data_IF_844898212495
#
_entry.id   IF_844898212495
#
_cell.length_a   1.000
_cell.length_b   1.000
_cell.length_c   1.000
_cell.angle_alpha   90.00
_cell.angle_beta   90.00
_cell.angle_gamma   90.00
#
_symmetry.space_group_name_H-M   'P 1'
#
loop_
_entity.id
_entity.type
_entity.pdbx_description
1 polymer ?
#
# COMPACT_ATOMS: atom_id res chain seq x y z
N UNK A 1 17.07 110.19 -56.71
CA UNK A 1 18.31 109.79 -55.98
C UNK A 1 18.30 108.34 -55.42
N UNK A 2 19.17 107.40 -56.42
CA UNK A 2 19.10 105.97 -55.34
C UNK A 2 19.49 106.02 -54.28
N UNK A 3 18.70 105.75 -53.68
CA UNK A 3 19.59 104.38 -52.34
C UNK A 3 18.45 103.28 -52.07
N UNK A 4 18.75 102.09 -52.52
CA UNK A 4 17.94 100.71 -52.36
C UNK A 4 18.37 99.78 -51.40
N UNK A 5 17.15 99.32 -51.05
CA UNK A 5 17.09 98.35 -49.57
C UNK A 5 16.13 97.41 -49.74
N UNK A 6 16.70 96.05 -50.43
CA UNK A 6 16.34 94.69 -49.65
C UNK A 6 15.05 94.97 -48.96
N UNK A 7 13.73 94.01 -49.71
CA UNK A 7 12.83 93.89 -49.08
C UNK A 7 13.27 92.61 -48.88
N UNK A 8 13.42 92.36 -47.36
CA UNK A 8 13.56 90.60 -46.69
C UNK A 8 12.38 90.65 -46.26
N UNK A 9 12.09 89.72 -46.93
CA UNK A 9 10.60 89.12 -46.96
C UNK A 9 10.79 87.16 -46.30
N UNK A 10 10.76 87.91 -45.09
CA UNK A 10 11.01 87.19 -43.98
C UNK A 10 10.22 86.40 -43.93
N UNK A 11 9.29 85.12 -44.27
CA UNK A 11 8.60 84.12 -43.94
C UNK A 11 9.41 82.81 -43.04
N UNK A 12 8.26 82.52 -41.95
CA UNK A 12 8.72 81.67 -41.28
C UNK A 12 8.02 80.36 -41.65
N UNK A 13 8.97 79.82 -42.60
CA UNK A 13 8.58 78.25 -43.16
C UNK A 13 8.70 77.26 -42.52
N UNK A 14 7.36 77.33 -41.86
CA UNK A 14 6.31 75.71 -41.51
C UNK A 14 7.68 74.74 -40.97
N UNK A 15 7.94 75.15 -39.55
CA UNK A 15 7.82 74.19 -38.17
C UNK A 15 6.85 73.50 -37.41
N UNK A 16 5.59 74.29 -38.14
CA UNK A 16 4.25 74.03 -37.06
C UNK A 16 3.47 72.49 -36.83
N UNK A 17 3.91 71.88 -38.33
CA UNK A 17 3.59 70.39 -38.94
C UNK A 17 4.50 69.68 -37.88
N UNK A 18 6.02 69.81 -38.45
CA UNK A 18 6.81 68.69 -37.57
C UNK A 18 6.40 68.36 -36.12
N UNK A 19 6.17 69.23 -35.33
CA UNK A 19 6.29 69.49 -34.09
C UNK A 19 4.66 68.81 -34.11
N UNK A 20 3.66 68.92 -34.31
CA UNK A 20 2.86 68.58 -34.42
C UNK A 20 2.33 66.76 -34.64
N UNK A 21 3.00 66.39 -35.62
CA UNK A 21 3.80 65.34 -36.24
C UNK A 21 3.96 64.49 -35.19
N UNK A 22 5.02 64.51 -34.33
CA UNK A 22 5.68 64.44 -33.57
C UNK A 22 4.78 64.04 -32.37
N UNK A 23 4.07 65.05 -31.81
CA UNK A 23 3.58 64.65 -30.92
C UNK A 23 1.94 63.95 -30.90
N UNK A 24 1.46 64.13 -32.25
CA UNK A 24 0.72 62.84 -32.39
C UNK A 24 1.06 61.79 -32.53
N UNK A 25 2.41 61.46 -33.42
CA UNK A 25 2.93 59.69 -32.92
C UNK A 25 3.52 59.36 -31.78
N UNK A 26 3.91 60.52 -30.79
CA UNK A 26 4.10 60.09 -29.37
C UNK A 26 2.74 59.88 -28.36
N UNK A 27 1.85 60.76 -28.99
CA UNK A 27 0.25 60.50 -28.66
C UNK A 27 -0.50 58.80 -28.80
N UNK A 28 -0.41 58.36 -30.36
CA UNK A 28 -0.23 57.44 -31.09
C UNK A 28 0.26 56.30 -30.38
N UNK A 29 1.64 56.29 -29.98
CA UNK A 29 2.29 55.31 -30.04
C UNK A 29 2.28 54.93 -27.91
N UNK A 30 1.85 55.63 -27.23
CA UNK A 30 1.58 56.15 -26.36
C UNK A 30 0.09 55.48 -25.79
N UNK A 31 -0.78 55.58 -27.17
CA UNK A 31 -2.10 54.49 -26.94
C UNK A 31 -2.21 53.27 -27.50
N UNK A 32 -1.15 52.90 -28.57
CA UNK A 32 -0.82 51.47 -29.42
C UNK A 32 -0.36 51.09 -27.93
N UNK A 33 0.39 51.36 -26.43
CA UNK A 33 1.40 50.72 -25.61
C UNK A 33 0.42 50.60 -24.72
N UNK A 34 -1.12 51.43 -24.64
CA UNK A 34 -2.14 51.62 -23.94
C UNK A 34 -3.05 50.90 -24.06
N UNK A 35 -3.31 49.90 -25.46
CA UNK A 35 -4.41 48.42 -25.93
C UNK A 35 -4.31 47.14 -25.20
N UNK A 36 -4.31 47.69 -23.92
CA UNK A 36 -4.14 46.86 -22.83
C UNK A 36 -4.69 45.02 -22.73
N UNK A 37 -4.78 44.38 -23.93
CA UNK A 37 -4.77 42.94 -24.05
C UNK A 37 -4.00 42.24 -23.15
N UNK A 38 -3.71 42.24 -21.74
CA UNK A 38 -3.12 41.91 -20.86
C UNK A 38 -3.28 39.94 -21.37
N UNK A 39 -2.56 39.32 -22.15
CA UNK A 39 -2.46 37.72 -22.25
C UNK A 39 -1.94 36.89 -20.81
N UNK A 40 -2.58 36.83 -19.99
CA UNK A 40 -2.53 35.96 -19.31
C UNK A 40 -2.01 34.71 -19.25
N UNK A 41 -0.45 34.20 -19.14
CA UNK A 41 -0.49 32.95 -19.29
C UNK A 41 -1.21 31.88 -18.56
N UNK A 42 -1.28 30.69 -19.44
CA UNK A 42 -2.45 29.51 -19.04
C UNK A 42 -1.57 28.40 -18.44
N UNK A 43 -1.59 28.24 -16.96
CA UNK A 43 -1.33 27.26 -16.60
C UNK A 43 -2.15 25.82 -16.27
N UNK A 44 -1.94 24.30 -15.74
CA UNK A 44 -2.45 23.34 -15.71
C UNK A 44 -3.48 23.36 -15.14
N UNK A 45 -3.84 24.46 -14.68
CA UNK A 45 -5.63 24.76 -13.68
C UNK A 45 -6.33 26.13 -14.07
N UNK A 46 -5.71 26.43 -15.36
CA UNK A 46 -6.76 28.17 -15.94
C UNK A 46 -5.40 28.94 -15.62
N UNK A 47 -5.51 30.23 -16.12
CA UNK A 47 -4.80 31.13 -16.02
C UNK A 47 -3.32 30.99 -15.11
N UNK A 48 -2.79 31.97 -14.54
CA UNK A 48 -1.08 32.01 -13.85
C UNK A 48 -1.91 32.78 -12.66
N UNK A 49 -1.52 32.55 -11.68
CA UNK A 49 -2.48 33.45 -10.78
C UNK A 49 -1.58 34.20 -10.56
N UNK A 50 -0.50 34.09 -9.99
CA UNK A 50 0.65 35.33 -9.96
C UNK A 50 0.65 36.62 -11.12
N UNK A 51 0.43 36.47 -11.99
CA UNK A 51 0.75 37.15 -12.88
C UNK A 51 -0.61 38.04 -13.06
N UNK A 52 -1.95 37.25 -12.62
CA UNK A 52 -3.41 37.89 -12.80
C UNK A 52 -3.27 38.69 -11.41
N UNK A 53 -2.36 38.03 -10.15
CA UNK A 53 -2.57 39.07 -9.15
C UNK A 53 -1.56 40.55 -9.35
N UNK A 54 -0.62 40.61 -9.95
CA UNK A 54 0.41 41.26 -10.51
C UNK A 54 -0.19 42.63 -11.07
N UNK A 55 -1.13 42.56 -12.71
CA UNK A 55 -2.02 42.76 -13.11
C UNK A 55 -2.84 43.94 -12.54
N UNK A 56 -3.57 43.01 -11.45
CA UNK A 56 -4.33 43.54 -10.97
C UNK A 56 -3.86 44.63 -10.20
N UNK A 57 -2.64 44.49 -9.05
CA UNK A 57 -2.30 45.21 -8.14
C UNK A 57 -1.62 46.63 -9.65
N UNK A 58 -0.55 46.51 -10.70
CA UNK A 58 -0.65 47.39 -11.71
C UNK A 58 -1.90 48.00 -12.27
N UNK A 59 -3.09 47.70 -12.21
CA UNK A 59 -4.31 48.22 -12.90
C UNK A 59 -4.61 49.02 -11.29
N UNK A 60 -4.92 48.82 -9.99
CA UNK A 60 -5.13 49.41 -9.12
C UNK A 60 -4.24 50.81 -8.61
N UNK A 61 -2.77 50.36 -8.83
CA UNK A 61 -1.32 51.34 -8.70
C UNK A 61 -2.13 52.60 -10.02
N UNK A 62 -2.67 52.44 -11.16
CA UNK A 62 -2.75 53.40 -12.64
C UNK A 62 -4.14 54.28 -12.00
N UNK A 63 -4.86 53.37 -11.16
CA UNK A 63 -6.19 53.74 -10.78
C UNK A 63 -6.23 54.76 -9.72
N UNK A 64 -5.04 54.07 -8.93
CA UNK A 64 -4.28 55.25 -7.79
C UNK A 64 -4.22 56.61 -8.25
N UNK A 65 -3.33 56.66 -8.68
CA UNK A 65 -2.31 57.95 -9.92
C UNK A 65 -3.12 58.41 -10.66
N UNK A 66 -4.13 57.70 -11.44
CA UNK A 66 -5.53 59.09 -12.26
C UNK A 66 -6.21 59.59 -10.98
N UNK A 67 -6.52 58.91 -9.93
CA UNK A 67 -7.38 59.36 -8.67
C UNK A 67 -6.84 60.95 -7.88
N UNK A 68 -5.21 60.43 -8.24
CA UNK A 68 -4.36 61.25 -7.30
C UNK A 68 -4.45 62.66 -8.43
N UNK A 69 -3.82 62.40 -9.50
CA UNK A 69 -3.93 63.50 -10.95
C UNK A 69 -5.11 64.21 -10.71
N UNK A 70 -6.14 63.46 -10.83
CA UNK A 70 -7.45 64.59 -10.52
C UNK A 70 -7.72 65.17 -9.91
N UNK A 71 -7.31 64.73 -8.58
CA UNK A 71 -7.58 65.69 -7.37
C UNK A 71 -6.93 67.03 -7.71
N UNK A 72 -5.34 66.48 -8.03
CA UNK A 72 -4.93 68.16 -8.41
C UNK A 72 -5.04 68.72 -9.33
N UNK A 73 -5.79 68.57 -10.09
CA UNK A 73 -5.59 69.24 -11.57
C UNK A 73 -7.16 69.86 -11.19
N UNK A 74 -8.33 68.97 -10.16
CA UNK A 74 -9.52 69.89 -9.70
C UNK A 74 -8.46 71.50 -8.25
N UNK A 75 -7.37 70.99 -7.62
CA UNK A 75 -6.95 71.94 -6.58
C UNK A 75 -6.18 73.12 -7.45
N UNK A 76 -5.45 72.68 -8.59
CA UNK A 76 -5.12 73.76 -9.64
C UNK A 76 -5.89 74.68 -9.82
N UNK A 77 -7.52 73.77 -10.19
CA UNK A 77 -8.62 74.69 -10.97
C UNK A 77 -9.37 75.72 -9.99
N UNK A 78 -9.63 74.93 -8.43
CA UNK A 78 -10.35 75.64 -7.37
C UNK A 78 -8.85 76.96 -6.84
N UNK A 79 -7.66 76.71 -6.97
CA UNK A 79 -6.51 78.06 -6.89
C UNK A 79 -6.48 78.45 -7.97
N UNK A 80 -6.82 78.83 -9.10
CA UNK A 80 -6.95 79.71 -10.34
C UNK A 80 -8.25 80.67 -10.25
N UNK A 81 -9.16 79.84 -10.06
CA UNK A 81 -10.67 80.37 -9.96
C UNK A 81 -10.93 81.13 -8.38
N UNK A 82 -9.79 80.75 -7.21
CA UNK A 82 -9.88 82.14 -6.24
C UNK A 82 -8.97 83.00 -6.69
N UNK A 83 -7.68 82.62 -7.15
CA UNK A 83 -6.67 83.88 -7.97
C UNK A 83 -7.51 85.05 -8.75
N UNK A 84 -8.28 84.70 -9.70
CA UNK A 84 -9.25 85.35 -10.43
C UNK A 84 -9.82 86.25 -9.98
N UNK A 85 -10.64 85.86 -8.68
CA UNK A 85 -12.07 86.75 -7.87
C UNK A 85 -10.93 87.15 -6.45
N UNK A 86 -9.95 87.19 -6.34
CA UNK A 86 -8.74 88.03 -5.42
C UNK A 86 -8.74 89.45 -6.37
N UNK A 87 -8.42 89.03 -7.92
CA UNK A 87 -7.90 90.29 -8.40
C UNK A 87 -9.28 91.08 -8.58
N UNK A 88 -10.62 90.35 -9.42
CA UNK A 88 -11.21 91.32 -10.03
C UNK A 88 -12.03 92.05 -8.29
N UNK A 89 -12.06 91.27 -7.16
CA UNK A 89 -12.12 92.43 -5.98
C UNK A 89 -11.34 92.80 -5.91
N UNK A 90 -10.18 93.21 -5.94
CA UNK A 90 -9.53 94.45 -5.74
C UNK A 90 -9.21 95.32 -6.91
N UNK A 91 -9.46 95.25 -8.21
CA UNK A 91 -10.02 96.05 -9.10
C UNK A 91 -11.53 96.75 -9.03
N UNK A 92 -12.43 96.75 -8.43
CA UNK A 92 -13.35 96.96 -7.64
C UNK A 92 -13.00 97.68 -6.68
N UNK A 93 -12.31 97.50 -5.93
CA UNK A 93 -11.95 98.68 -4.50
C UNK A 93 -11.20 99.56 -5.11
N UNK A 94 -10.26 99.34 -6.35
CA UNK A 94 -9.60 100.53 -6.84
C UNK A 94 -10.36 101.42 -7.63
N UNK A 95 -11.41 100.67 -8.29
CA UNK A 95 -12.51 101.57 -8.39
C UNK A 95 -13.42 102.43 -7.71
N UNK A 96 -13.84 102.10 -7.04
CA UNK A 96 -14.98 102.38 -5.65
C UNK A 96 -13.74 103.54 -5.04
N UNK A 97 -12.37 103.62 -4.66
CA UNK A 97 -11.17 104.72 -3.92
C UNK A 97 -11.62 105.24 -5.31
N UNK A 98 -11.31 105.76 -6.04
CA UNK A 98 -11.47 106.64 -7.30
C UNK A 98 -12.06 107.37 -7.62
N UNK A 99 -13.56 106.36 -7.63
CA UNK A 99 -14.94 107.28 -7.74
C UNK A 99 -15.15 108.33 -6.22
N UNK A 100 -14.61 107.91 -4.64
CA UNK A 100 -14.51 108.47 -3.83
C UNK A 100 -13.21 109.81 -3.99
N UNK A 101 -12.99 109.40 -4.60
CA UNK A 101 -11.73 110.96 -4.67
C UNK A 101 -12.32 111.76 -5.89
N UNK A 102 -12.71 111.61 -6.91
CA UNK A 102 -13.52 112.76 -7.77
C UNK A 102 -14.84 113.07 -7.03
N UNK A 103 -15.44 112.58 -6.21
CA UNK A 103 -16.60 112.58 -5.57
C UNK A 103 -16.29 113.61 -4.46
N UNK A 104 -15.23 113.53 -3.60
CA UNK A 104 -14.60 114.32 -2.75
C UNK A 104 -14.41 116.17 -3.14
N UNK A 105 -13.54 115.71 -4.59
CA UNK A 105 -12.91 116.97 -5.26
C UNK A 105 -14.08 117.87 -5.71
N UNK A 106 -14.87 116.94 -6.39
CA UNK A 106 -16.41 117.86 -6.71
C UNK A 106 -17.23 118.24 -5.80
N UNK A 107 -17.10 117.69 -4.19
CA UNK A 107 -17.73 118.46 -3.66
C UNK A 107 -17.32 119.63 -2.64
N UNK A 108 -15.34 119.88 -3.08
CA UNK A 108 -14.91 120.91 -2.83
C UNK A 108 -14.98 121.85 -3.66
N UNK A 109 -14.96 121.71 -4.55
CA UNK A 109 -15.05 122.55 -5.98
C UNK A 109 -16.41 123.74 -5.70
N UNK A 110 -17.35 122.88 -5.31
CA UNK A 110 -19.09 122.60 -5.17
C UNK A 110 -19.13 124.39 -3.93
N UNK A 111 -18.33 123.59 -2.70
CA UNK A 111 -18.07 124.46 -1.85
C UNK A 111 -17.74 125.85 -1.78
N UNK A 112 -16.36 125.74 -2.86
CA UNK A 112 -15.43 126.77 -3.11
C UNK A 112 -16.34 127.84 -3.84
N UNK A 113 -17.01 127.50 -4.75
CA UNK A 113 -18.29 127.86 -5.83
C UNK A 113 -19.13 128.94 -5.19
N UNK A 114 -19.34 128.09 -4.22
CA UNK A 114 -20.87 128.79 -3.00
C UNK A 114 -19.92 129.88 -1.94
N UNK A 115 -18.58 129.78 -1.64
CA UNK A 115 -18.22 130.53 -1.24
C UNK A 115 -18.13 131.97 -1.72
N UNK A 116 -17.51 131.88 -2.95
CA UNK A 116 -17.42 132.92 -4.17
C UNK A 116 -18.75 133.56 -3.90
N UNK A 117 -19.41 133.30 -4.40
CA UNK A 117 -21.26 133.26 -4.61
C UNK A 117 -21.51 134.32 -3.21
N UNK A 118 -21.05 133.61 -2.28
CA UNK A 118 -21.46 134.83 -0.62
C UNK A 118 -20.68 135.68 -0.79
N UNK A 119 -19.44 135.57 -1.09
CA UNK A 119 -18.58 137.15 -1.11
C UNK A 119 -18.51 138.30 -1.83
N UNK A 120 -19.39 137.22 -2.98
CA UNK A 120 -20.24 138.45 -4.26
C UNK A 120 -21.24 138.85 -3.78
N UNK A 121 -22.32 138.46 -3.11
CA UNK A 121 -23.88 139.22 -2.51
C UNK A 121 -23.06 139.82 -1.36
N UNK A 122 -21.99 139.54 -0.58
CA UNK A 122 -21.93 140.33 1.04
C UNK A 122 -20.99 141.88 0.18
N UNK A 123 -20.41 141.50 -0.94
CA UNK A 123 -19.79 142.72 -2.06
C UNK A 123 -21.04 143.81 -2.59
N UNK A 124 -21.87 143.11 -3.02
CA UNK A 124 -23.34 144.16 -3.25
C UNK A 124 -23.95 144.84 -2.54
N UNK A 125 -24.13 144.27 -1.18
CA UNK A 125 -24.72 144.44 -0.12
C UNK A 125 -23.81 146.03 0.48
N UNK A 126 -22.46 145.60 0.63
CA UNK A 126 -21.72 146.71 1.40
C UNK A 126 -22.09 147.74 0.47
N UNK A 127 -21.32 147.89 -1.55
CA UNK A 127 -21.68 148.71 -2.07
C UNK A 127 -23.10 149.37 -1.88
N UNK A 128 -24.10 148.85 -1.89
CA UNK A 128 -25.04 149.36 -1.57
C UNK A 128 -25.25 150.22 -0.27
N UNK A 129 -24.87 149.84 0.62
CA UNK A 129 -25.07 150.46 1.92
C UNK A 129 -23.82 151.79 1.62
N UNK A 130 -23.28 151.67 1.15
CA UNK A 130 -21.93 152.84 0.83
C UNK A 130 -22.65 153.62 0.15
N UNK A 131 -23.42 153.15 -1.31
CA UNK A 131 -24.42 154.33 -1.84
C UNK A 131 -25.55 155.10 -0.77
N UNK A 132 -26.48 154.28 -0.05
CA UNK A 132 -27.16 154.91 1.14
C UNK A 132 -26.65 155.77 1.93
N UNK A 133 -25.38 156.04 1.79
CA UNK A 133 -25.11 156.87 2.87
C UNK A 133 -24.39 158.14 2.53
N UNK A 134 -24.17 158.24 1.05
CA UNK A 134 -23.25 158.92 0.33
C UNK A 134 -24.28 160.52 0.26
N UNK A 135 -23.93 161.42 0.90
CA UNK A 135 -24.66 163.21 0.86
C UNK A 135 -24.27 163.53 -0.09
N UNK A 136 -24.87 163.24 -1.51
CA UNK A 136 -24.84 164.68 -2.86
C UNK A 136 -25.86 165.49 -2.67
N UNK A 137 -25.09 166.48 -3.23
CA UNK A 137 -26.21 167.86 -3.09
C UNK A 137 -27.55 167.98 -3.84
N UNK A 138 -27.77 166.82 -4.70
CA UNK A 138 -29.41 166.31 -5.35
C UNK A 138 -29.85 165.37 -4.64
N UNK A 139 -30.47 165.03 -3.58
CA UNK A 139 -30.92 163.34 -3.29
C UNK A 139 -32.27 163.15 -4.31
N UNK A 140 -32.56 163.67 -5.37
CA UNK A 140 -32.89 163.35 -6.51
C UNK A 140 -32.16 162.92 -7.52
N UNK A 141 -31.63 163.86 -8.34
CA UNK A 141 -30.32 162.52 -9.18
C UNK A 141 -29.93 162.23 -8.89
N UNK A 142 -29.33 161.81 -7.18
CA UNK A 142 -28.36 160.67 -6.56
C UNK A 142 -29.17 159.31 -6.82
N UNK A 143 -30.61 159.12 -6.13
CA UNK A 143 -31.57 158.34 -6.75
C UNK A 143 -31.72 157.80 -7.91
N UNK A 144 -31.91 158.90 -8.89
CA UNK A 144 -32.85 158.75 -10.70
C UNK A 144 -31.60 157.67 -11.02
N UNK A 145 -29.89 158.41 -10.77
CA UNK A 145 -28.58 157.70 -11.36
C UNK A 145 -28.73 156.07 -10.48
N UNK A 146 -28.93 156.16 -9.15
CA UNK A 146 -28.97 154.80 -8.43
C UNK A 146 -29.82 153.88 -8.86
N UNK A 147 -31.09 154.40 -9.16
CA UNK A 147 -32.17 153.68 -9.77
C UNK A 147 -32.03 153.09 -10.89
N UNK A 148 -30.65 153.84 -12.05
CA UNK A 148 -30.22 153.64 -13.42
C UNK A 148 -29.30 152.30 -12.92
N UNK A 149 -28.33 152.62 -11.88
CA UNK A 149 -27.27 151.58 -11.94
C UNK A 149 -27.77 150.19 -11.43
N UNK A 150 -28.95 150.07 -10.60
CA UNK A 150 -29.42 149.43 -10.08
C UNK A 150 -30.50 148.47 -11.26
N UNK A 151 -31.20 149.07 -11.98
CA UNK A 151 -31.74 148.65 -13.05
C UNK A 151 -30.81 147.75 -13.97
N UNK A 152 -29.75 148.46 -14.29
CA UNK A 152 -28.51 148.20 -15.43
C UNK A 152 -27.66 146.95 -14.53
N UNK A 153 -27.89 146.76 -13.41
CA UNK A 153 -27.02 145.43 -12.64
C UNK A 153 -28.14 144.34 -12.62
N UNK A 154 -29.42 145.01 -12.61
CA UNK A 154 -30.64 144.07 -12.66
C UNK A 154 -30.46 143.52 -14.16
N UNK A 155 -30.62 144.15 -15.07
CA UNK A 155 -30.70 143.30 -15.97
C UNK A 155 -29.27 143.00 -16.67
N UNK A 156 -27.68 143.61 -16.17
CA UNK A 156 -27.08 142.53 -16.08
C UNK A 156 -26.66 141.55 -15.46
N UNK A 157 -27.38 141.11 -14.18
CA UNK A 157 -27.34 140.01 -13.13
C UNK A 157 -28.41 139.21 -13.78
N UNK A 158 -29.74 139.60 -14.82
CA UNK A 158 -30.74 138.55 -15.30
C UNK A 158 -30.07 138.00 -16.37
N UNK A 159 -29.17 138.41 -17.22
CA UNK A 159 -28.55 138.00 -18.39
C UNK A 159 -27.88 136.72 -17.64
N UNK A 160 -27.11 137.45 -16.70
CA UNK A 160 -25.85 136.33 -16.07
C UNK A 160 -26.47 134.84 -15.39
N UNK A 161 -27.91 135.20 -14.77
CA UNK A 161 -28.41 134.06 -14.50
C UNK A 161 -29.63 133.19 -15.93
N UNK A 162 -29.54 133.83 -16.65
CA UNK A 162 -29.74 133.59 -18.40
C UNK A 162 -29.04 132.96 -18.83
N UNK A 163 -27.97 133.29 -18.62
CA UNK A 163 -26.62 132.38 -19.51
C UNK A 163 -26.33 131.65 -18.47
N UNK A 164 -26.79 131.54 -17.36
CA UNK A 164 -25.29 130.51 -15.70
C UNK A 164 -27.25 129.44 -16.29
N UNK A 165 -28.05 129.79 -16.07
CA UNK A 165 -29.43 128.81 -16.03
C UNK A 165 -29.22 128.18 -17.85
N UNK A 166 -28.94 128.48 -18.94
CA UNK A 166 -28.72 128.04 -19.89
C UNK A 166 -27.47 127.34 -20.02
N UNK A 167 -26.53 127.80 -19.51
CA UNK A 167 -25.21 126.36 -19.40
C UNK A 167 -25.70 125.57 -18.61
N UNK A 168 -26.42 125.72 -17.56
CA UNK A 168 -26.48 124.51 -16.98
C UNK A 168 -27.80 123.79 -17.36
N UNK A 169 -28.68 123.92 -17.94
CA UNK A 169 -29.31 122.97 -18.54
C UNK A 169 -28.30 122.50 -20.25
N UNK A 170 -27.71 122.78 -20.63
CA UNK A 170 -26.71 122.39 -21.60
C UNK A 170 -26.16 121.52 -20.93
N UNK A 171 -25.15 121.85 -19.33
CA UNK A 171 -24.72 120.77 -19.52
C UNK A 171 -25.57 119.49 -18.75
N UNK A 172 -26.49 119.71 -18.18
CA UNK A 172 -27.59 118.45 -17.86
C UNK A 172 -27.71 117.95 -18.42
N UNK A 173 -28.23 118.60 -20.06
CA UNK A 173 -28.38 117.67 -21.31
C UNK A 173 -27.15 117.01 -21.59
N UNK A 174 -25.74 117.43 -22.04
CA UNK A 174 -24.77 116.84 -21.93
C UNK A 174 -24.55 115.26 -21.23
N UNK A 175 -24.66 115.59 -19.89
CA UNK A 175 -24.73 114.59 -19.01
C UNK A 175 -26.05 113.95 -18.92
N UNK A 176 -26.97 113.81 -19.31
CA UNK A 176 -28.02 112.96 -19.59
C UNK A 176 -27.75 112.14 -20.72
N UNK A 177 -27.19 112.59 -21.96
CA UNK A 177 -26.88 112.22 -23.59
C UNK A 177 -25.62 111.36 -22.84
N UNK A 178 -24.83 111.57 -22.65
CA UNK A 178 -23.47 110.97 -22.21
C UNK A 178 -24.14 109.34 -21.23
N UNK A 179 -24.87 109.75 -19.97
CA UNK A 179 -25.41 108.89 -19.46
C UNK A 179 -26.18 107.75 -20.21
N UNK A 180 -26.95 108.62 -21.47
CA UNK A 180 -27.77 107.61 -22.09
C UNK A 180 -26.59 106.70 -22.72
N UNK A 181 -25.24 107.02 -23.85
CA UNK A 181 -24.75 106.48 -24.31
C UNK A 181 -23.65 105.21 -23.45
N UNK A 182 -23.70 105.58 -22.13
CA UNK A 182 -22.77 104.90 -21.16
C UNK A 182 -23.91 103.51 -20.98
N UNK A 183 -25.20 103.75 -20.78
CA UNK A 183 -26.09 102.50 -20.53
C UNK A 183 -26.40 102.34 -22.16
N UNK A 184 -26.78 102.69 -22.53
CA UNK A 184 -26.90 101.64 -24.16
C UNK A 184 -25.62 100.92 -24.86
N UNK A 185 -24.16 101.42 -24.32
CA UNK A 185 -23.28 100.77 -24.74
C UNK A 185 -22.71 99.60 -23.51
N UNK A 186 -22.73 100.05 -22.75
CA UNK A 186 -22.76 98.73 -21.41
C UNK A 186 -24.37 97.49 -21.70
N UNK A 187 -25.07 97.68 -22.03
CA UNK A 187 -26.16 97.17 -22.42
C UNK A 187 -25.59 96.43 -23.97
N UNK A 188 -25.57 96.98 -24.65
CA UNK A 188 -24.67 96.51 -25.84
C UNK A 188 -23.32 94.91 -25.42
N UNK A 189 -22.78 95.84 -24.57
CA UNK A 189 -21.62 94.99 -24.35
C UNK A 189 -22.34 93.26 -23.45
N UNK A 190 -23.56 93.94 -22.23
CA UNK A 190 -23.75 92.41 -22.02
C UNK A 190 -23.75 91.67 -22.81
N UNK A 191 -24.85 92.29 -24.01
CA UNK A 191 -25.66 91.36 -24.95
C UNK A 191 -24.40 90.48 -25.67
N UNK A 192 -23.59 91.22 -26.13
CA UNK A 192 -22.33 90.72 -26.54
C UNK A 192 -21.24 89.56 -25.72
N UNK A 193 -21.10 89.98 -24.64
CA UNK A 193 -20.93 89.08 -23.85
C UNK A 193 -21.32 87.80 -23.66
N UNK A 194 -22.67 88.14 -23.48
CA UNK A 194 -24.06 86.83 -23.31
C UNK A 194 -23.78 86.45 -24.41
N UNK A 195 -23.68 86.64 -25.95
CA UNK A 195 -23.88 85.78 -26.98
C UNK A 195 -22.43 84.72 -27.18
N UNK A 196 -21.67 85.15 -26.74
CA UNK A 196 -20.11 84.68 -26.74
C UNK A 196 -20.16 83.66 -25.54
N UNK A 197 -20.51 84.39 -24.19
CA UNK A 197 -20.59 82.98 -23.14
C UNK A 197 -21.54 81.45 -23.11
N UNK A 198 -22.82 82.09 -24.25
CA UNK A 198 -24.04 81.26 -25.24
C UNK A 198 -23.10 80.16 -25.89
N UNK A 199 -22.56 81.04 -26.88
CA UNK A 199 -22.08 80.14 -27.70
C UNK A 199 -20.65 79.51 -27.61
N UNK A 200 -19.86 79.30 -26.51
CA UNK A 200 -18.42 79.01 -25.70
C UNK A 200 -19.36 77.49 -24.74
N UNK A 201 -20.46 77.91 -24.45
CA UNK A 201 -21.38 76.61 -23.85
C UNK A 201 -21.56 75.31 -24.58
N UNK A 202 -22.60 76.32 -26.00
CA UNK A 202 -23.18 75.49 -26.82
C UNK A 202 -21.82 74.73 -27.63
N UNK A 203 -20.33 75.10 -27.54
CA UNK A 203 -19.41 74.35 -28.41
C UNK A 203 -19.10 73.41 -27.32
N UNK A 204 -18.80 73.91 -26.00
CA UNK A 204 -18.60 72.77 -24.79
C UNK A 204 -19.50 71.32 -24.74
N UNK A 205 -20.61 72.06 -24.74
CA UNK A 205 -21.83 70.69 -24.67
C UNK A 205 -22.06 70.45 -26.09
N UNK A 206 -21.44 70.11 -27.09
CA UNK A 206 -21.73 69.56 -28.42
C UNK A 206 -20.27 68.98 -28.93
N UNK A 207 -19.17 69.53 -27.91
CA UNK A 207 -18.03 68.73 -27.93
C UNK A 207 -18.12 67.59 -26.86
N UNK A 208 -18.45 67.73 -25.73
CA UNK A 208 -18.88 66.37 -24.36
C UNK A 208 -19.93 65.77 -25.10
N UNK A 209 -21.34 65.85 -25.82
CA UNK A 209 -21.97 65.11 -26.28
C UNK A 209 -20.95 64.10 -27.45
N UNK A 210 -20.48 64.57 -28.47
CA UNK A 210 -19.19 63.61 -29.57
C UNK A 210 -18.65 63.15 -28.86
N UNK A 211 -17.74 63.54 -27.77
CA UNK A 211 -16.91 62.30 -26.94
C UNK A 211 -17.92 61.25 -26.36
N UNK A 212 -18.52 61.51 -25.54
CA UNK A 212 -19.70 60.62 -24.93
C UNK A 212 -19.92 59.55 -25.72
N UNK A 213 -20.49 60.27 -27.34
CA UNK A 213 -20.62 59.15 -28.06
C UNK A 213 -19.64 58.34 -28.80
N UNK A 214 -18.83 58.99 -28.89
CA UNK A 214 -17.12 58.16 -29.02
C UNK A 214 -16.99 57.24 -28.52
N UNK A 215 -16.83 57.56 -27.19
CA UNK A 215 -16.40 56.70 -25.94
C UNK A 215 -17.61 55.27 -25.42
N UNK A 216 -18.84 55.82 -25.85
CA UNK A 216 -19.74 54.79 -25.83
C UNK A 216 -19.93 54.07 -27.02
N UNK A 217 -20.04 54.57 -27.86
CA UNK A 217 -19.63 53.47 -29.06
C UNK A 217 -17.94 52.41 -28.92
N UNK A 218 -16.81 53.07 -28.55
CA UNK A 218 -15.80 52.27 -27.91
C UNK A 218 -15.98 50.93 -26.84
N UNK A 219 -16.43 51.49 -25.86
CA UNK A 219 -17.19 50.64 -25.09
C UNK A 219 -18.05 49.62 -25.64
N UNK A 220 -18.88 49.88 -26.72
CA UNK A 220 -20.09 48.98 -27.10
C UNK A 220 -18.86 47.57 -27.88
N UNK A 221 -17.82 48.56 -28.91
CA UNK A 221 -17.33 47.82 -29.88
C UNK A 221 -16.57 46.53 -28.61
N UNK A 222 -16.01 47.17 -27.70
CA UNK A 222 -15.07 46.51 -26.65
C UNK A 222 -16.14 45.10 -26.11
N UNK A 223 -16.98 45.64 -25.50
CA UNK A 223 -17.79 44.80 -25.15
C UNK A 223 -18.80 43.74 -25.75
N UNK A 224 -18.78 44.12 -27.07
CA UNK A 224 -18.66 42.78 -28.00
C UNK A 224 -17.99 41.63 -28.71
N UNK A 225 -16.83 42.69 -28.55
CA UNK A 225 -15.40 41.66 -28.59
C UNK A 225 -14.81 40.97 -27.72
N UNK A 226 -15.29 41.60 -26.43
CA UNK A 226 -15.29 40.67 -25.34
C UNK A 226 -16.34 39.29 -25.11
N UNK A 227 -17.43 39.71 -25.36
CA UNK A 227 -18.49 38.36 -26.22
C UNK A 227 -18.00 37.55 -26.61
N UNK A 228 -17.73 37.98 -28.10
CA UNK A 228 -17.27 36.92 -29.28
C UNK A 228 -16.36 36.14 -28.96
N UNK A 229 -15.15 36.50 -27.57
CA UNK A 229 -14.55 35.96 -26.99
C UNK A 229 -14.54 35.02 -26.47
N UNK A 230 -15.51 35.43 -25.35
CA UNK A 230 -16.24 34.66 -23.96
C UNK A 230 -16.66 33.82 -24.77
N UNK A 231 -17.93 34.27 -25.98
CA UNK A 231 -18.20 32.91 -26.83
C UNK A 231 -17.94 31.96 -27.33
N UNK A 232 -16.75 32.38 -28.01
CA UNK A 232 -15.42 31.67 -28.72
C UNK A 232 -14.70 30.51 -27.70
N UNK A 233 -14.55 30.92 -26.25
CA UNK A 233 -13.96 30.36 -25.06
C UNK A 233 -14.69 28.91 -25.39
N UNK A 234 -16.20 29.73 -24.81
CA UNK A 234 -17.05 28.69 -24.61
C UNK A 234 -17.58 27.34 -25.38
N UNK A 235 -17.79 27.49 -26.84
CA UNK A 235 -17.48 26.39 -27.86
C UNK A 235 -16.06 25.97 -28.34
N UNK A 236 -14.91 26.13 -27.68
CA UNK A 236 -13.86 25.72 -27.45
C UNK A 236 -14.11 24.43 -26.46
N UNK A 237 -14.18 25.30 -25.06
CA UNK A 237 -14.22 24.26 -24.15
C UNK A 237 -15.46 22.96 -24.26
N UNK A 238 -16.59 23.41 -24.75
CA UNK A 238 -17.45 22.59 -25.12
C UNK A 238 -16.57 21.50 -25.59
N UNK A 239 -16.03 21.99 -27.17
CA UNK A 239 -15.29 20.79 -27.97
C UNK A 239 -14.46 19.82 -27.50
N UNK A 240 -13.25 20.54 -26.71
CA UNK A 240 -12.68 19.81 -25.78
C UNK A 240 -13.24 18.95 -24.51
N UNK A 241 -13.99 19.37 -24.11
CA UNK A 241 -14.90 18.56 -23.29
C UNK A 241 -15.37 17.00 -24.04
N UNK A 242 -16.26 17.46 -25.07
CA UNK A 242 -16.49 16.04 -26.07
C UNK A 242 -15.43 15.33 -26.37
N UNK A 243 -14.58 16.21 -26.61
CA UNK A 243 -13.30 14.86 -27.21
C UNK A 243 -12.83 14.50 -26.18
N UNK A 244 -12.53 15.41 -25.10
CA UNK A 244 -11.80 14.00 -23.86
C UNK A 244 -13.60 13.28 -23.29
N UNK A 245 -14.55 13.31 -23.09
CA UNK A 245 -15.37 11.96 -23.18
C UNK A 245 -15.66 10.96 -24.37
N UNK A 246 -15.17 11.56 -25.47
CA UNK A 246 -14.90 10.44 -26.18
C UNK A 246 -13.78 9.57 -25.76
N UNK A 247 -12.39 10.74 -25.90
CA UNK A 247 -11.62 9.45 -25.60
C UNK A 247 -11.33 8.86 -24.63
N UNK A 248 -12.05 9.33 -23.32
CA UNK A 248 -12.26 8.05 -22.01
C UNK A 248 -13.50 7.17 -22.10
N UNK A 249 -14.43 7.42 -23.17
CA UNK A 249 -14.78 6.35 -23.57
C UNK A 249 -14.08 5.43 -24.67
N UNK A 250 -13.26 5.51 -25.62
CA UNK A 250 -12.68 5.05 -26.05
C UNK A 250 -11.46 3.90 -25.13
N UNK A 251 -10.74 5.04 -24.30
CA UNK A 251 -9.85 4.25 -22.99
C UNK A 251 -11.16 3.19 -22.55
N UNK A 252 -12.05 3.45 -21.55
CA UNK A 252 -13.05 2.46 -21.05
C UNK A 252 -13.15 1.30 -21.93
N UNK A 253 -13.74 1.49 -23.44
CA UNK A 253 -13.69 0.39 -24.09
C UNK A 253 -12.73 -0.64 -24.78
N UNK A 254 -11.33 0.02 -24.74
CA UNK A 254 -10.04 -0.60 -24.92
C UNK A 254 -9.96 -1.69 -23.10
N UNK A 255 -9.84 -0.54 -22.12
CA UNK A 255 -9.65 -1.63 -20.61
C UNK A 255 -10.54 -2.87 -20.18
N UNK A 256 -12.14 -2.32 -21.18
CA UNK A 256 -13.28 -3.60 -20.83
C UNK A 256 -12.71 -4.26 -21.99
N UNK A 257 -12.33 -4.60 -23.13
CA UNK A 257 -12.01 -5.51 -23.89
C UNK A 257 -10.28 -6.53 -23.49
N UNK A 258 -9.72 -5.79 -23.12
CA UNK A 258 -8.55 -5.70 -22.65
C UNK A 258 -8.75 -6.79 -21.39
N UNK A 259 -9.55 -6.58 -20.28
CA UNK A 259 -10.03 -6.90 -19.08
C UNK A 259 -10.69 -8.26 -19.39
N UNK A 260 -11.68 -8.60 -20.60
CA UNK A 260 -12.64 -9.31 -21.14
C UNK A 260 -11.25 -10.50 -21.31
N UNK A 261 -10.64 -9.84 -22.47
CA UNK A 261 -9.34 -11.02 -22.75
C UNK A 261 -8.71 -11.69 -22.46
N UNK A 262 -8.12 -10.61 -21.46
CA UNK A 262 -7.47 -11.43 -20.08
C UNK A 262 -8.03 -12.44 -19.20
N UNK A 263 -9.61 -12.28 -18.71
CA UNK A 263 -10.23 -12.82 -17.97
C UNK A 263 -10.44 -14.03 -18.85
N UNK A 264 -11.15 -14.11 -20.45
CA UNK A 264 -11.45 -15.23 -20.90
C UNK A 264 -9.69 -16.45 -21.49
N UNK A 265 -8.62 -15.75 -20.73
CA UNK A 265 -7.19 -16.14 -21.28
C UNK A 265 -6.97 -17.06 -19.60
N UNK A 266 -7.36 -16.34 -18.50
CA UNK A 266 -6.80 -16.72 -16.78
C UNK A 266 -7.89 -18.07 -17.13
N UNK A 267 -9.20 -18.01 -17.49
CA UNK A 267 -10.42 -18.82 -17.65
C UNK A 267 -10.10 -19.88 -18.41
N UNK A 268 -9.32 -19.97 -19.87
CA UNK A 268 -8.99 -21.28 -20.40
C UNK A 268 -7.69 -21.64 -20.14
N UNK A 269 -6.44 -20.94 -18.95
CA UNK A 269 -5.35 -21.43 -18.61
C UNK A 269 -5.78 -22.52 -17.12
N UNK A 270 -7.26 -21.93 -16.71
CA UNK A 270 -7.68 -22.71 -15.50
C UNK A 270 -8.17 -23.93 -15.94
N UNK A 271 -8.90 -24.42 -17.31
CA UNK A 271 -9.65 -25.27 -17.72
C UNK A 271 -8.43 -26.10 -18.02
N UNK A 272 -7.27 -25.76 -18.61
CA UNK A 272 -5.95 -26.54 -19.07
C UNK A 272 -5.66 -27.16 -17.82
N UNK A 273 -5.10 -26.64 -17.12
CA UNK A 273 -4.90 -27.09 -15.64
C UNK A 273 -5.63 -28.02 -15.03
N UNK A 274 -7.21 -27.86 -14.85
CA UNK A 274 -8.37 -28.82 -14.28
C UNK A 274 -8.01 -30.09 -15.06
N UNK A 275 -7.84 -29.91 -15.93
CA UNK A 275 -8.27 -31.27 -17.00
C UNK A 275 -6.55 -31.67 -16.89
N UNK A 276 -5.27 -31.18 -16.88
CA UNK A 276 -4.31 -31.83 -16.91
C UNK A 276 -4.11 -32.67 -15.27
N UNK A 277 -5.07 -31.99 -14.21
CA UNK A 277 -4.97 -32.45 -12.87
C UNK A 277 -5.90 -33.95 -12.89
N UNK A 278 -7.45 -33.82 -13.79
CA UNK A 278 -7.79 -34.76 -13.90
C UNK A 278 -7.35 -36.62 -15.22
N UNK A 279 -6.21 -36.23 -15.56
CA UNK A 279 -5.54 -36.27 -16.38
C UNK A 279 -4.42 -37.19 -15.45
N UNK A 280 -3.92 -36.74 -14.55
CA UNK A 280 -2.69 -36.95 -13.25
C UNK A 280 -3.41 -38.41 -12.40
N UNK A 281 -4.93 -37.16 -11.83
CA UNK A 281 -5.65 -38.08 -11.12
C UNK A 281 -6.01 -39.51 -11.98
N UNK A 282 -6.30 -39.35 -13.23
CA UNK A 282 -6.62 -40.74 -13.83
C UNK A 282 -5.42 -41.70 -13.98
N UNK A 283 -4.14 -41.43 -14.16
CA UNK A 283 -3.17 -41.75 -14.19
C UNK A 283 -2.72 -42.31 -13.09
N UNK A 284 -3.01 -41.90 -11.63
CA UNK A 284 -2.78 -41.81 -10.36
C UNK A 284 -3.44 -43.39 -10.17
N UNK A 285 -5.15 -43.10 -10.18
CA UNK A 285 -6.18 -44.62 -10.17
C UNK A 285 -5.44 -45.66 -10.76
N UNK A 286 -5.31 -45.44 -11.71
CA UNK A 286 -5.02 -46.37 -12.59
C UNK A 286 -3.47 -47.39 -12.16
N UNK A 287 -2.38 -46.38 -11.88
CA UNK A 287 -1.34 -47.56 -10.88
C UNK A 287 -1.55 -47.94 -9.96
N UNK A 288 -2.80 -47.40 -8.99
CA UNK A 288 -2.80 -47.34 -7.57
C UNK A 288 -3.67 -49.29 -8.13
N UNK A 289 -4.84 -49.12 -9.13
CA UNK A 289 -5.41 -50.58 -9.22
C UNK A 289 -4.61 -51.75 -10.58
N UNK A 290 -3.35 -50.86 -10.72
CA UNK A 290 -2.20 -52.02 -11.59
C UNK A 290 -1.36 -52.77 -10.36
N UNK A 291 -1.13 -51.55 -9.41
CA UNK A 291 -0.17 -51.95 -8.71
C UNK A 291 -1.12 -52.76 -7.10
N UNK A 292 -2.35 -52.36 -7.29
CA UNK A 292 -3.04 -53.67 -6.46
C UNK A 292 -3.39 -54.90 -6.60
N UNK A 293 -3.37 -55.40 -7.99
CA UNK A 293 -3.77 -56.13 -9.06
C UNK A 293 -2.26 -57.11 -8.69
N UNK A 294 -1.29 -56.14 -9.30
CA UNK A 294 0.01 -56.90 -8.69
C UNK A 294 0.26 -57.39 -7.29
N UNK A 295 -0.34 -56.77 -6.39
CA UNK A 295 -0.29 -57.26 -4.75
C UNK A 295 -0.78 -58.24 -4.77
N UNK A 296 -2.35 -58.24 -5.44
CA UNK A 296 -3.10 -59.54 -5.24
C UNK A 296 -2.60 -61.07 -6.01
N UNK A 297 -2.03 -60.28 -7.04
CA UNK A 297 -1.52 -61.59 -7.46
C UNK A 297 -0.49 -62.15 -6.96
N UNK A 298 0.76 -61.06 -6.22
CA UNK A 298 1.92 -61.59 -5.52
C UNK A 298 1.33 -62.10 -4.25
N UNK A 299 0.60 -62.02 -3.70
CA UNK A 299 -0.54 -62.34 -2.24
C UNK A 299 -0.83 -63.81 -2.68
N UNK A 300 -1.73 -64.01 -3.73
CA UNK A 300 -2.16 -65.29 -4.00
C UNK A 300 -0.79 -66.10 -4.22
N UNK A 301 0.17 -65.85 -4.88
CA UNK A 301 1.56 -66.19 -5.04
C UNK A 301 1.92 -67.03 -3.80
N UNK A 302 2.33 -66.09 -3.06
CA UNK A 302 2.68 -66.40 -1.86
C UNK A 302 1.74 -67.25 -0.73
N UNK A 303 0.42 -67.14 -0.75
CA UNK A 303 -0.86 -67.92 -0.09
C UNK A 303 -0.41 -69.73 -0.70
N UNK A 304 -0.57 -69.61 -2.00
CA UNK A 304 -0.22 -70.93 -2.65
C UNK A 304 1.27 -71.18 -2.59
N UNK A 305 2.49 -70.75 -2.41
CA UNK A 305 3.35 -71.04 -2.04
C UNK A 305 3.66 -71.40 0.26
N UNK A 306 3.18 -71.00 0.78
CA UNK A 306 3.00 -71.34 2.27
C UNK A 306 1.31 -72.69 2.36
N UNK A 307 0.78 -72.81 1.35
CA UNK A 307 -0.42 -73.76 1.11
C UNK A 307 0.44 -74.92 0.71
N UNK A 308 1.62 -74.63 0.02
CA UNK A 308 2.41 -76.05 -0.42
C UNK A 308 3.28 -76.11 0.77
N UNK A 309 4.02 -75.41 1.28
CA UNK A 309 4.89 -75.46 2.32
C UNK A 309 4.34 -76.23 3.14
N UNK A 310 3.06 -75.53 3.52
CA UNK A 310 2.43 -76.49 4.79
C UNK A 310 1.79 -77.82 4.21
N UNK A 311 1.24 -77.80 3.27
CA UNK A 311 1.31 -79.29 2.48
C UNK A 311 2.34 -80.50 2.50
N UNK A 312 3.47 -80.03 2.28
CA UNK A 312 4.46 -80.93 2.03
C UNK A 312 5.17 -80.76 3.34
N UNK A 313 4.68 -80.02 4.21
CA UNK A 313 5.35 -80.45 6.09
C UNK A 313 4.32 -81.40 6.54
N UNK A 314 2.74 -80.96 6.18
CA UNK A 314 1.50 -82.23 6.51
C UNK A 314 2.08 -83.52 6.20
N UNK A 315 2.48 -83.60 4.85
CA UNK A 315 2.43 -85.04 3.99
C UNK A 315 3.68 -85.84 5.23
N UNK A 316 4.93 -84.80 5.10
CA UNK A 316 6.39 -85.10 6.26
C UNK A 316 5.89 -85.68 7.58
N UNK A 317 5.09 -84.95 8.27
CA UNK A 317 4.67 -85.41 9.57
C UNK A 317 3.91 -86.65 9.39
N UNK A 318 3.00 -87.04 8.64
CA UNK A 318 2.48 -87.76 8.21
C UNK A 318 2.94 -89.18 7.98
N UNK A 319 4.32 -89.07 6.77
CA UNK A 319 5.13 -89.53 6.62
C UNK A 319 6.05 -90.70 7.63
N UNK A 320 6.04 -89.14 8.52
CA UNK A 320 6.68 -89.60 9.77
C UNK A 320 6.33 -90.46 10.84
N UNK A 321 4.68 -90.21 10.61
CA UNK A 321 4.12 -90.76 11.83
C UNK A 321 3.84 -91.93 11.67
N UNK A 322 3.64 -92.78 10.02
CA UNK A 322 3.99 -93.59 9.61
C UNK A 322 5.07 -94.28 9.76
N UNK A 323 6.14 -93.85 9.79
CA UNK A 323 7.27 -94.38 9.86
C UNK A 323 7.75 -94.81 11.46
N UNK A 324 7.05 -93.94 12.61
CA UNK A 324 7.26 -94.02 13.75
C UNK A 324 6.05 -95.41 14.39
N UNK A 325 4.98 -95.37 13.57
CA UNK A 325 3.62 -96.46 14.00
C UNK A 325 4.70 -97.71 13.13
N UNK A 326 5.15 -97.67 12.39
CA UNK A 326 5.83 -98.93 11.65
C UNK A 326 6.91 -99.29 12.03
N UNK A 327 7.48 -98.79 13.24
CA UNK A 327 8.72 -98.90 13.56
C UNK A 327 8.20 -99.61 15.09
N UNK A 328 7.26 -98.99 15.44
CA UNK A 328 6.57 -99.36 16.84
C UNK A 328 5.93 -100.80 16.46
N UNK A 329 5.28 -101.29 15.29
CA UNK A 329 4.53 -102.12 14.86
C UNK A 329 5.70 -103.48 15.35
N UNK A 330 7.08 -102.91 14.03
CA UNK A 330 7.64 -104.20 14.06
C UNK A 330 8.50 -104.23 15.66
N UNK A 331 8.96 -103.43 16.52
CA UNK A 331 9.15 -103.48 17.98
C UNK A 331 7.93 -104.05 18.64
N UNK A 332 6.43 -103.97 18.73
CA UNK A 332 5.90 -104.69 19.49
C UNK A 332 5.80 -106.34 18.68
N UNK A 333 6.71 -106.40 17.24
CA UNK A 333 6.58 -108.13 16.83
C UNK A 333 8.14 -108.29 17.40
N UNK A 334 8.92 -107.73 17.93
CA UNK A 334 10.03 -108.20 17.92
C UNK A 334 10.02 -108.52 19.39
N UNK A 335 9.23 -107.75 20.48
CA UNK A 335 8.83 -107.91 21.86
C UNK A 335 7.75 -109.45 22.21
N UNK A 336 6.97 -109.66 21.10
CA UNK A 336 6.22 -110.88 21.15
C UNK A 336 7.64 -111.60 20.93
N UNK A 337 7.82 -111.90 19.66
CA UNK A 337 8.97 -112.55 19.58
C UNK A 337 9.80 -112.78 20.60
N UNK A 338 10.49 -112.38 21.41
CA UNK A 338 11.49 -112.00 22.41
C UNK A 338 10.40 -113.03 23.69
N UNK A 339 9.31 -112.55 24.04
CA UNK A 339 8.79 -113.00 25.08
C UNK A 339 8.69 -114.58 24.42
N UNK A 340 8.14 -115.33 23.30
CA UNK A 340 8.27 -116.49 22.88
C UNK A 340 8.96 -116.99 22.84
N UNK A 341 10.36 -116.32 22.61
CA UNK A 341 11.80 -116.83 22.71
C UNK A 341 11.79 -117.03 24.30
N UNK A 342 11.52 -116.46 25.21
CA UNK A 342 12.27 -116.79 26.63
C UNK A 342 10.75 -117.57 26.85
N UNK A 343 9.88 -117.83 26.65
CA UNK A 343 9.10 -118.71 27.23
C UNK A 343 9.55 -120.14 26.42
N UNK A 344 9.79 -119.86 25.48
CA UNK A 344 10.59 -121.55 24.95
C UNK A 344 11.84 -122.21 25.42
N UNK A 345 12.84 -120.61 25.74
CA UNK A 345 13.78 -121.26 26.29
C UNK A 345 13.68 -122.03 28.04
N UNK A 346 12.79 -120.96 28.75
CA UNK A 346 11.99 -121.55 29.86
C UNK A 346 11.19 -122.91 29.99
N UNK A 347 10.49 -123.23 29.01
CA UNK A 347 9.92 -124.58 28.79
C UNK A 347 11.31 -125.47 28.24
N UNK A 348 11.78 -125.13 28.06
CA UNK A 348 13.50 -125.49 27.85
C UNK A 348 14.22 -126.17 28.94
N UNK A 349 14.63 -125.01 29.56
CA UNK A 349 14.91 -125.58 31.12
C UNK A 349 13.90 -126.07 32.07
N UNK A 350 12.79 -126.15 31.84
CA UNK A 350 11.98 -126.97 32.68
C UNK A 350 12.05 -128.43 32.72
N UNK A 351 12.38 -128.51 31.27
CA UNK A 351 12.58 -129.97 30.87
C UNK A 351 13.52 -130.48 30.90
N UNK A 352 14.93 -129.46 30.58
CA UNK A 352 15.93 -130.34 31.32
C UNK A 352 16.22 -130.33 32.31
N UNK A 353 15.54 -129.62 33.41
CA UNK A 353 15.07 -129.41 34.75
C UNK A 353 14.44 -130.83 35.03
N UNK A 354 13.57 -131.31 34.20
CA UNK A 354 12.96 -132.63 35.16
C UNK A 354 13.99 -133.37 34.60
N UNK A 355 14.38 -134.14 33.44
CA UNK A 355 15.47 -134.84 32.94
C UNK A 355 16.37 -135.03 34.02
N UNK A 356 17.03 -134.04 34.01
CA UNK A 356 17.58 -134.08 35.32
C UNK A 356 17.45 -134.38 36.62
N UNK A 357 16.34 -134.27 37.37
CA UNK A 357 15.76 -134.51 38.15
C UNK A 357 15.39 -136.16 38.24
N UNK A 358 14.79 -136.31 36.89
CA UNK A 358 14.65 -138.27 36.84
C UNK A 358 16.00 -138.82 36.26
N UNK A 359 16.49 -138.82 35.64
CA UNK A 359 17.81 -139.20 35.73
C UNK A 359 18.75 -138.81 36.99
N UNK A 360 18.56 -138.42 37.76
CA UNK A 360 19.26 -138.72 39.37
C UNK A 360 18.16 -139.37 40.36
N UNK A 361 16.97 -139.90 40.11
CA UNK A 361 15.88 -140.27 41.09
C UNK A 361 16.39 -141.51 40.78
N UNK A 362 16.24 -141.77 39.24
CA UNK A 362 17.09 -142.96 38.36
C UNK A 362 18.02 -144.09 38.82
N UNK A 363 19.36 -142.92 39.09
CA UNK A 363 20.82 -142.98 39.29
C UNK A 363 20.53 -143.32 41.26
N UNK A 364 19.70 -142.61 41.28
CA UNK A 364 19.46 -142.52 43.35
C UNK A 364 18.93 -144.48 43.25
N UNK A 365 17.86 -144.78 42.34
CA UNK A 365 16.87 -146.08 42.36
C UNK A 365 18.27 -147.22 41.91
N UNK A 366 18.89 -146.98 41.58
CA UNK A 366 20.27 -147.83 40.65
C UNK A 366 21.36 -147.67 41.92
N UNK A 367 21.49 -146.88 42.79
CA UNK A 367 22.06 -146.66 44.30
C UNK A 367 21.28 -147.54 44.96
N UNK A 368 20.00 -147.41 45.72
CA UNK A 368 19.46 -148.21 46.44
C UNK A 368 19.55 -149.99 45.87
N UNK A 369 18.80 -150.04 44.84
CA UNK A 369 18.84 -151.15 44.73
C UNK A 369 20.65 -152.44 44.76
N UNK A 370 21.84 -151.53 44.64
CA UNK A 370 22.75 -151.95 44.55
C UNK A 370 23.15 -152.23 46.48
N UNK A 371 22.72 -151.21 47.12
CA UNK A 371 23.14 -151.26 48.61
C UNK A 371 22.12 -152.38 49.36
N UNK A 372 21.08 -152.57 48.26
CA UNK A 372 20.18 -154.39 48.81
C UNK A 372 20.35 -154.80 48.51
N UNK A 373 21.01 -155.23 47.08
CA UNK A 373 21.46 -156.67 46.47
C UNK A 373 22.74 -156.80 47.46
N UNK A 374 24.03 -155.68 47.61
CA UNK A 374 25.13 -156.18 48.80
C UNK A 374 24.68 -156.69 49.74
N UNK A 375 23.67 -155.88 50.92
CA UNK A 375 22.94 -156.19 52.29
C UNK A 375 22.54 -157.62 51.66
N UNK A 376 21.74 -157.83 51.19
CA UNK A 376 21.20 -159.25 50.52
C UNK A 376 22.70 -160.20 50.25
N UNK A 377 23.88 -159.84 50.13
CA UNK A 377 24.71 -160.40 49.73
C UNK A 377 25.64 -160.89 50.83
N UNK A 378 25.85 -159.90 52.00
CA UNK A 378 26.45 -159.93 53.01
C UNK A 378 25.82 -160.64 53.62
N UNK A 379 24.45 -160.92 53.76
CA UNK A 379 23.39 -161.34 55.02
C UNK A 379 23.58 -162.62 54.44
N UNK A 380 23.54 -163.58 53.38
CA UNK A 380 24.07 -164.25 52.98
C UNK A 380 25.30 -165.15 53.47
N UNK A 381 26.32 -164.38 52.96
CA UNK A 381 27.68 -164.82 53.32
C UNK A 381 28.17 -164.68 55.06
N UNK A 382 27.11 -163.85 55.51
CA UNK A 382 26.63 -163.93 56.79
C UNK A 382 26.05 -165.73 57.84
N UNK A 383 25.41 -165.86 57.32
CA UNK A 383 24.01 -167.45 57.33
C UNK A 383 25.14 -168.74 57.21
N UNK A 384 25.71 -168.23 55.97
CA UNK A 384 26.73 -169.57 55.12
C UNK A 384 27.63 -170.04 56.44
N UNK A 385 28.50 -168.49 56.95
CA UNK A 385 29.37 -168.61 58.01
C UNK A 385 29.14 -169.39 59.14
N UNK A 386 28.15 -169.36 59.21
CA UNK A 386 27.40 -169.40 60.75
C UNK A 386 26.84 -171.20 60.41
N UNK A 387 26.32 -171.84 59.24
CA UNK A 387 26.71 -172.95 59.05
C UNK A 387 27.90 -173.44 58.43
N UNK A 388 29.13 -172.86 58.38
CA UNK A 388 30.35 -173.73 58.23
C UNK A 388 30.95 -173.89 59.83
N UNK A 389 30.44 -172.81 60.51
CA UNK A 389 31.07 -173.09 62.03
C UNK A 389 30.73 -174.22 62.63
N UNK A 390 29.24 -174.37 62.07
CA UNK A 390 28.28 -175.40 63.05
C UNK A 390 28.71 -176.86 62.01
N UNK A 391 29.38 -176.76 60.88
CA UNK A 391 30.12 -178.12 60.67
C UNK A 391 30.91 -178.62 60.95
N UNK A 392 31.84 -177.28 60.78
CA UNK A 392 33.60 -177.91 61.84
C UNK A 392 32.86 -178.18 63.45
N UNK A 393 32.20 -177.54 63.72
CA UNK A 393 32.24 -178.33 65.41
C UNK A 393 31.54 -179.77 65.45
N UNK A 394 30.75 -180.19 64.41
CA UNK A 394 30.69 -181.60 64.27
C UNK A 394 31.91 -182.47 63.88
N UNK A 395 32.47 -182.07 63.33
CA UNK A 395 33.46 -183.06 62.75
C UNK A 395 34.88 -183.03 64.01
N UNK A 396 35.06 -182.07 64.66
CA UNK A 396 36.01 -182.11 65.71
C UNK A 396 35.34 -183.23 66.94
N UNK A 397 34.20 -183.51 66.82
CA UNK A 397 33.65 -184.49 67.95
C UNK A 397 33.96 -185.54 66.79
N UNK A 398 33.93 -186.32 65.86
CA UNK A 398 34.14 -187.71 65.31
C UNK A 398 35.61 -187.60 65.63
N UNK A 399 36.51 -186.65 65.01
CA UNK A 399 38.29 -186.88 64.91
C UNK A 399 38.88 -187.45 66.09
N UNK A 400 38.71 -186.82 67.39
CA UNK A 400 38.87 -187.22 68.45
C UNK A 400 38.57 -188.97 69.15
N UNK A 401 37.92 -189.49 67.90
CA UNK A 401 37.83 -191.18 68.20
C UNK A 401 38.84 -192.01 66.86
N UNK A 402 39.07 -191.25 65.93
CA UNK A 402 40.14 -191.61 65.53
C UNK A 402 41.73 -190.91 65.49
N UNK A 403 41.70 -190.47 67.19
CA UNK A 403 42.77 -190.70 68.15
C UNK A 403 42.81 -192.64 68.52
N UNK A 404 43.27 -193.13 67.47
CA UNK A 404 44.79 -194.33 67.77
C UNK A 404 45.67 -194.51 67.05
N UNK A 405 44.97 -194.74 65.32
CA UNK A 405 46.05 -196.07 64.82
C UNK A 405 47.12 -194.64 63.88
N UNK A 406 46.89 -193.41 63.72
CA UNK A 406 47.71 -192.94 63.09
C UNK A 406 48.53 -191.94 63.83
N UNK A 407 49.26 -192.21 64.93
CA UNK A 407 50.62 -191.24 65.48
C UNK A 407 51.63 -191.87 64.98
N UNK A 408 52.01 -191.16 63.74
CA UNK A 408 53.36 -191.86 62.93
C UNK A 408 53.44 -190.83 61.90
N UNK A 409 54.77 -190.01 61.89
CA UNK A 409 55.40 -189.24 60.70
C UNK A 409 55.20 -187.50 60.82
N UNK A 410 54.54 -186.79 61.81
CA UNK A 410 55.73 -185.58 61.77
C UNK A 410 56.32 -184.64 60.18
N UNK A 411 56.39 -183.81 59.74
CA UNK A 411 56.59 -182.57 59.86
C UNK A 411 56.21 -181.02 58.84
N UNK A 412 55.58 -180.08 59.25
CA UNK A 412 56.30 -179.25 58.51
C UNK A 412 56.26 -178.37 57.43
N UNK A 413 55.55 -177.81 56.98
CA UNK A 413 56.05 -176.24 56.69
C UNK A 413 56.19 -175.61 54.89
N UNK A 414 56.05 -174.37 54.70
CA UNK A 414 56.90 -173.95 53.78
C UNK A 414 55.74 -172.50 52.58
N UNK A 415 55.60 -171.41 52.78
CA UNK A 415 55.97 -170.30 52.04
C UNK A 415 55.73 -169.69 50.78
N UNK A 416 55.22 -169.16 50.10
CA UNK A 416 55.41 -168.20 49.05
C UNK A 416 55.29 -167.76 47.61
N UNK A 417 54.69 -166.73 47.10
CA UNK A 417 54.63 -166.29 45.78
C UNK A 417 53.42 -165.88 44.84
N UNK A 418 52.94 -165.29 44.11
CA UNK A 418 53.88 -164.36 43.00
C UNK A 418 52.42 -163.52 42.41
N UNK A 419 53.61 -162.40 41.13
CA UNK A 419 52.91 -161.12 40.81
C UNK A 419 52.05 -161.70 39.40
N UNK A 420 51.66 -160.29 38.37
CA UNK A 420 51.66 -159.55 37.39
C UNK A 420 50.58 -158.91 37.05
N UNK A 421 50.87 -157.72 36.49
CA UNK A 421 50.04 -156.31 35.53
C UNK A 421 48.91 -156.48 35.08
N UNK A 422 48.29 -155.76 33.94
CA UNK A 422 48.34 -154.17 33.43
C UNK A 422 46.81 -154.12 32.32
N UNK A 423 46.54 -152.92 31.90
CA UNK A 423 47.11 -151.69 31.51
C UNK A 423 46.40 -150.57 31.22
N UNK A 424 46.24 -149.15 30.78
CA UNK A 424 45.19 -148.44 30.47
C UNK A 424 44.41 -147.12 31.03
N UNK A 425 44.39 -146.39 30.79
CA UNK A 425 43.39 -144.85 29.42
C UNK A 425 42.22 -145.18 29.36
N UNK A 426 41.85 -143.51 28.66
CA UNK A 426 42.13 -142.44 29.11
C UNK A 426 41.11 -141.36 28.60
N UNK A 427 41.01 -140.14 29.31
CA UNK A 427 40.19 -138.70 28.96
C UNK A 427 40.41 -137.73 29.85
N UNK A 428 40.55 -136.15 29.57
CA UNK A 428 39.32 -135.45 28.20
C UNK A 428 38.68 -134.99 29.52
N UNK A 429 37.57 -133.79 28.66
CA UNK A 429 38.46 -132.76 28.69
C UNK A 429 37.68 -131.26 28.96
N UNK A 430 37.77 -130.17 29.28
CA UNK A 430 37.41 -128.95 29.72
C UNK A 430 36.13 -128.17 30.17
N UNK A 431 35.82 -127.73 31.03
CA UNK A 431 34.37 -126.48 31.00
C UNK A 431 34.91 -125.25 31.98
N UNK A 432 34.08 -124.25 31.73
CA UNK A 432 34.68 -122.87 33.00
C UNK A 432 35.52 -122.33 33.09
N UNK A 433 35.68 -120.90 33.61
CA UNK A 433 34.90 -120.27 33.65
C UNK A 433 34.97 -118.47 33.78
N UNK A 434 33.63 -117.84 33.16
CA UNK A 434 33.49 -116.15 33.40
C UNK A 434 33.94 -115.04 32.50
N UNK A 435 33.64 -113.95 32.53
CA UNK A 435 33.67 -113.22 31.32
C UNK A 435 33.81 -111.63 32.13
N UNK A 436 34.36 -110.46 31.66
CA UNK A 436 34.29 -109.05 30.65
C UNK A 436 34.81 -108.27 30.63
N UNK A 437 34.18 -107.79 29.25
CA UNK A 437 34.57 -106.31 29.03
C UNK A 437 33.24 -105.49 28.50
N UNK A 438 33.39 -104.05 29.13
CA UNK A 438 33.86 -103.02 29.14
C UNK A 438 33.09 -101.88 29.51
N UNK A 439 33.61 -101.02 30.71
CA UNK A 439 32.75 -99.55 31.10
C UNK A 439 33.77 -98.27 30.23
N UNK A 440 32.88 -97.15 29.60
CA UNK A 440 33.33 -95.90 29.65
C UNK A 440 32.49 -95.12 29.79
N UNK A 441 32.54 -94.56 30.81
CA UNK A 441 31.06 -93.23 31.39
C UNK A 441 31.95 -91.72 31.53
N UNK A 442 31.85 -90.80 30.73
CA UNK A 442 32.21 -89.91 30.66
C UNK A 442 31.79 -88.30 29.68
N UNK A 443 31.73 -87.17 29.15
CA UNK A 443 30.98 -86.59 29.42
C UNK A 443 31.18 -85.19 29.47
N UNK A 444 30.20 -84.30 29.08
CA UNK A 444 30.09 -82.81 29.08
C UNK A 444 31.06 -82.01 27.81
N UNK A 445 31.01 -80.82 27.52
CA UNK A 445 31.83 -80.26 26.88
C UNK A 445 31.29 -78.85 25.91
N UNK A 446 29.84 -78.64 25.66
CA UNK A 446 29.45 -77.52 25.11
C UNK A 446 30.01 -75.95 25.31
N UNK A 447 30.09 -75.11 24.78
CA UNK A 447 30.73 -74.26 24.79
C UNK A 447 30.17 -72.93 24.36
N UNK A 448 29.26 -72.02 24.85
CA UNK A 448 28.71 -70.47 24.78
C UNK A 448 29.57 -69.87 23.58
N UNK A 449 28.96 -69.15 22.65
CA UNK A 449 29.19 -67.64 22.76
C UNK A 449 29.31 -67.21 21.19
N UNK A 450 27.67 -66.32 20.92
CA UNK A 450 27.46 -65.15 19.74
C UNK A 450 26.56 -64.61 19.94
N UNK A 451 26.32 -63.50 20.65
CA UNK A 451 26.68 -62.06 20.71
C UNK A 451 25.59 -61.54 19.53
N UNK A 452 24.26 -60.59 20.01
CA UNK A 452 23.52 -60.32 19.52
C UNK A 452 23.52 -58.79 19.80
N UNK A 453 23.75 -57.69 18.26
CA UNK A 453 23.79 -56.32 17.92
C UNK A 453 23.22 -55.94 17.07
N UNK A 454 22.02 -55.20 17.83
CA UNK A 454 21.41 -54.21 18.19
C UNK A 454 21.88 -53.15 17.29
N UNK A 455 20.82 -52.37 16.04
CA UNK A 455 20.95 -51.26 15.53
C UNK A 455 19.80 -50.67 15.18
N UNK A 456 19.34 -49.45 16.15
CA UNK A 456 18.27 -48.46 15.11
C UNK A 456 19.52 -47.33 14.75
#
# INVERSE_FOLDING_TARGET
MTDDRDIANDRPEGTEGADNDAFLDELLSTAEDSDGTTVFPVGFRGYDREAVDEAIRQLADRVRRAAEETQDAKRRAEAMFAQQRAEHDAELEESAHRYSEEVTQLQEQLRAAAARAADAESQVHALSDEFATRDDDDPQRGREHFDAILRVAEEQAGVLVQNAVGQAERLLASAHDEAASIRDEAIADQNRLRAEAQHDADQVHLRIETESTAHSARLERERAHAAEKVAQAEREAVAIRTEAEKGAAALRSMVSRETGELRAKAERDVREMTARVLEFEESLTRRQDEAQQEFLVLHNQAVAHAERITGDASEQVAAALEHARRISARADDYERLARAQAQQAEADAQVRAREILDGSRERAQRIADKITEHAASVLRDAEDRTRDLRWQQQQVGSFMTEMNELLRATPRGGSAGVDFADEGATGDDTADDSPREGAVEENDGDAVRAEETERD
#
